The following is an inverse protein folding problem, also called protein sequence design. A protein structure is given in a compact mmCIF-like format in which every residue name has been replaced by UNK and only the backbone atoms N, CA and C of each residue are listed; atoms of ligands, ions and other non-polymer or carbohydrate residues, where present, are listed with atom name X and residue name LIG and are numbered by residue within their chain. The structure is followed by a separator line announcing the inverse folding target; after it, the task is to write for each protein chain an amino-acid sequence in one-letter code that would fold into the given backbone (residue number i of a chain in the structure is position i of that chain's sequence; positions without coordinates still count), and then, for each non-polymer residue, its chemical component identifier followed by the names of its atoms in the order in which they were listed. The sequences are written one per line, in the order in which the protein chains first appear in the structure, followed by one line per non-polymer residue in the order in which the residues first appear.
data_IF_008926875402
#
_entry.id   IF_008926875402
#
_cell.length_a   1.000
_cell.length_b   1.000
_cell.length_c   1.000
_cell.angle_alpha   90.00
_cell.angle_beta   90.00
_cell.angle_gamma   90.00
#
_symmetry.space_group_name_H-M   'P 1'
#
loop_
_entity.id
_entity.type
_entity.pdbx_description
1 polymer ?
#
# COMPACT_ATOMS: atom_id res chain seq x y z
N UNK A 1 -0.34 -3.24 -20.28
CA UNK A 1 -0.57 -2.63 -18.93
C UNK A 1 -1.23 -4.25 -18.42
N UNK A 2 -0.66 -4.33 -17.36
CA UNK A 2 -1.01 -5.99 -16.49
C UNK A 2 -1.99 -4.90 -15.56
N UNK A 3 -3.31 -5.47 -14.93
CA UNK A 3 -3.55 -5.01 -13.54
C UNK A 3 -3.13 -5.91 -12.56
N UNK A 4 -3.04 -5.31 -11.38
CA UNK A 4 -2.22 -5.99 -10.15
C UNK A 4 -2.98 -5.53 -8.59
N UNK A 5 -3.15 -6.57 -8.41
CA UNK A 5 -3.58 -6.95 -6.75
C UNK A 5 -2.73 -7.19 -6.02
N UNK A 6 -2.18 -6.18 -5.00
CA UNK A 6 -0.93 -6.57 -4.27
C UNK A 6 -0.95 -6.46 -2.82
N UNK A 7 -0.94 -6.99 -2.11
CA UNK A 7 -0.57 -6.98 -0.89
C UNK A 7 0.71 -6.00 -0.64
N UNK A 8 0.27 -5.12 0.36
CA UNK A 8 1.60 -4.32 0.83
C UNK A 8 1.13 -3.97 2.69
N UNK A 9 2.64 -3.85 3.05
CA UNK A 9 2.60 -3.59 4.66
C UNK A 9 3.32 -1.84 4.56
N UNK A 10 2.57 -1.54 5.36
CA UNK A 10 2.19 0.18 5.47
C UNK A 10 2.64 0.67 6.94
N UNK A 11 3.21 1.41 7.14
CA UNK A 11 2.87 2.06 8.66
C UNK A 11 1.74 3.11 8.90
N UNK A 12 0.48 2.90 9.23
CA UNK A 12 -0.56 3.44 9.70
C UNK A 12 -0.87 3.83 10.97
N UNK A 13 -0.88 5.21 11.24
CA UNK A 13 -0.98 5.64 12.50
C UNK A 13 0.20 5.17 13.74
N UNK A 14 1.12 5.03 13.02
CA UNK A 14 2.37 4.61 13.89
C UNK A 14 2.18 2.64 13.90
N UNK A 15 1.44 2.73 13.28
CA UNK A 15 0.91 1.14 13.40
C UNK A 15 1.30 -0.12 12.34
N UNK A 16 2.02 -1.01 12.46
CA UNK A 16 2.37 -1.82 10.67
C UNK A 16 0.96 -2.43 10.63
N UNK A 17 0.20 -2.15 9.42
CA UNK A 17 -1.07 -2.64 8.86
C UNK A 17 -0.55 -3.10 7.47
N UNK A 18 -1.28 -3.68 7.03
CA UNK A 18 -1.65 -4.86 5.54
C UNK A 18 -2.65 -3.67 5.07
N UNK A 19 -2.29 -3.17 3.97
CA UNK A 19 -3.01 -2.67 2.67
C UNK A 19 -2.83 -3.32 1.80
N UNK A 20 -4.11 -3.29 0.95
CA UNK A 20 -4.06 -3.67 -0.63
C UNK A 20 -3.86 -2.56 -1.67
N UNK A 21 -3.23 -2.72 -2.72
CA UNK A 21 -2.78 -1.87 -3.90
C UNK A 21 -3.90 -2.59 -4.94
N UNK A 22 -4.49 -1.70 -5.46
CA UNK A 22 -5.26 -2.36 -7.02
C UNK A 22 -4.57 -1.12 -8.24
N UNK A 23 -4.51 -1.80 -8.98
CA UNK A 23 -3.91 -0.63 -10.11
C UNK A 23 -3.53 -1.57 -11.45
N UNK A 24 -2.77 -0.27 -12.13
CA UNK A 24 -1.72 -1.24 -13.17
C UNK A 24 -0.44 -1.10 -13.10
N UNK A 25 0.24 -2.14 -13.47
CA UNK A 25 1.71 -1.87 -13.86
C UNK A 25 2.10 -1.77 -15.45
N UNK A 26 3.05 -1.15 -16.00
CA UNK A 26 3.90 -1.82 -16.96
C UNK A 26 4.81 -2.67 -17.26
N UNK A 27 4.63 -3.28 -18.47
CA UNK A 27 5.02 -4.78 -18.60
C UNK A 27 6.88 -4.30 -18.76
N UNK A 28 7.24 -3.05 -19.21
CA UNK A 28 8.37 -3.10 -19.33
C UNK A 28 8.87 -2.56 -18.54
N UNK A 29 10.18 -3.43 -17.96
CA UNK A 29 11.14 -2.66 -16.70
C UNK A 29 11.76 -1.51 -16.53
N UNK A 30 11.81 -1.05 -17.96
CA UNK A 30 12.54 0.50 -18.45
C UNK A 30 11.69 1.42 -18.34
N UNK A 31 10.28 1.19 -17.78
CA UNK A 31 9.49 2.56 -17.61
C UNK A 31 8.58 2.06 -16.70
N UNK A 32 9.15 1.49 -14.81
CA UNK A 32 8.68 1.12 -13.98
C UNK A 32 7.72 3.07 -13.43
N UNK A 33 7.18 3.96 -14.31
CA UNK A 33 6.82 5.23 -13.98
C UNK A 33 5.00 5.18 -14.26
N UNK A 34 4.89 4.29 -15.20
CA UNK A 34 3.62 4.67 -16.03
C UNK A 34 2.15 4.06 -15.46
N UNK A 35 2.20 3.23 -14.07
CA UNK A 35 1.04 2.95 -12.94
C UNK A 35 0.61 3.19 -12.37
N UNK A 36 -0.73 3.57 -12.26
CA UNK A 36 -1.47 4.19 -11.20
C UNK A 36 -2.50 3.27 -10.80
N UNK A 37 -2.83 3.63 -9.47
CA UNK A 37 -3.99 2.87 -9.13
C UNK A 37 -4.37 3.37 -7.59
N UNK A 38 -5.34 2.27 -6.78
CA UNK A 38 -5.80 2.97 -5.54
C UNK A 38 -5.39 2.04 -4.27
N UNK A 39 -4.85 2.90 -3.51
CA UNK A 39 -4.84 2.26 -2.08
C UNK A 39 -5.80 1.78 -1.15
N UNK A 40 -6.18 1.19 -0.61
CA UNK A 40 -7.17 0.57 0.36
C UNK A 40 -6.32 0.45 1.64
N UNK A 41 -7.09 1.35 2.74
CA UNK A 41 -5.94 0.86 3.87
C UNK A 41 -6.65 1.58 5.04
N UNK A 42 -6.44 0.44 5.86
CA UNK A 42 -7.57 -0.07 7.39
C UNK A 42 -7.04 0.78 8.41
N UNK A 43 -7.78 1.55 8.59
CA UNK A 43 -7.62 2.68 9.92
C UNK A 43 -8.27 2.61 11.48
N UNK A 44 -7.85 1.66 12.13
CA UNK A 44 -9.16 1.79 13.28
C UNK A 44 -8.63 2.90 14.44
N UNK A 45 -9.80 3.24 14.64
CA UNK A 45 -10.50 4.50 15.03
C UNK A 45 -11.10 5.12 14.01
N UNK A 46 -11.20 5.12 12.72
CA UNK A 46 -12.52 5.91 11.92
C UNK A 46 -12.07 7.13 11.39
N UNK A 47 -10.77 7.78 11.75
CA UNK A 47 -10.18 9.18 11.57
C UNK A 47 -8.62 8.85 10.80
N UNK A 48 -8.42 8.54 9.25
CA UNK A 48 -7.35 8.86 8.60
C UNK A 48 -7.21 9.91 7.86
N UNK A 49 -5.76 10.64 8.39
CA UNK A 49 -5.11 11.54 7.15
C UNK A 49 -3.72 11.01 7.17
N UNK A 50 -3.78 12.21 5.81
CA UNK A 50 -2.33 11.71 4.57
C UNK A 50 -1.11 11.41 5.56
N UNK A 51 -0.61 12.42 6.87
CA UNK A 51 0.25 12.27 7.72
C UNK A 51 0.29 11.19 8.30
N UNK A 52 -0.70 10.14 8.66
CA UNK A 52 -0.63 9.15 9.50
C UNK A 52 -0.40 7.75 8.33
N UNK A 53 -0.21 7.91 7.13
CA UNK A 53 0.49 7.22 6.06
C UNK A 53 2.14 7.24 6.10
N UNK A 54 2.83 6.09 6.39
CA UNK A 54 3.90 5.78 6.04
C UNK A 54 4.25 4.67 5.70
N UNK A 55 5.63 4.52 5.01
CA UNK A 55 6.23 3.45 4.66
C UNK A 55 7.26 2.08 5.16
N UNK A 56 7.10 1.05 4.94
CA UNK A 56 6.88 0.15 6.14
C UNK A 56 8.44 0.18 6.73
N UNK A 57 9.43 1.33 6.66
CA UNK A 57 10.57 1.43 6.79
C UNK A 57 10.26 3.25 7.77
N UNK A 58 9.09 3.72 7.61
CA UNK A 58 8.83 4.25 8.85
C UNK A 58 9.27 5.88 7.49
N UNK A 59 9.58 6.19 6.77
CA UNK A 59 9.58 7.33 5.66
C UNK A 59 8.30 7.44 5.64
N UNK A 60 7.78 8.69 4.93
CA UNK A 60 7.03 9.56 4.82
C UNK A 60 6.11 8.75 3.24
N UNK A 61 4.90 8.64 3.37
CA UNK A 61 4.34 8.49 2.14
C UNK A 61 3.74 9.22 1.35
N UNK A 62 4.43 9.51 0.30
CA UNK A 62 3.97 10.45 -0.91
C UNK A 62 2.80 10.82 -0.80
N UNK A 63 1.89 11.39 -0.62
CA UNK A 63 1.15 11.74 -1.41
C UNK A 63 0.86 13.26 -1.33
N UNK A 64 0.50 13.66 -2.81
CA UNK A 64 0.39 14.64 -3.62
C UNK A 64 -1.10 15.26 -3.15
N UNK A 65 -1.62 16.90 -3.87
CA UNK A 65 -2.07 16.96 -3.68
C UNK A 65 -3.48 16.63 -4.67
N UNK A 66 -2.83 15.73 -5.46
CA UNK A 66 -3.66 15.05 -6.17
C UNK A 66 -4.11 13.89 -5.82
N UNK A 67 -3.91 13.13 -4.83
CA UNK A 67 -4.56 12.12 -4.17
C UNK A 67 -5.69 12.52 -3.72
N UNK A 68 -6.69 11.78 -4.36
CA UNK A 68 -8.20 11.74 -3.58
C UNK A 68 -8.12 10.52 -2.48
N UNK A 69 -8.70 11.08 -0.92
CA UNK A 69 -8.67 10.34 0.00
C UNK A 69 -10.63 10.09 0.19
N UNK A 70 -10.81 9.13 -0.19
CA UNK A 70 -12.42 8.94 0.16
C UNK A 70 -12.51 7.33 1.57
N UNK A 71 -13.20 8.00 1.92
CA UNK A 71 -14.03 7.02 3.14
C UNK A 71 -14.77 5.76 2.75
N UNK A 72 -14.53 4.61 2.61
CA UNK A 72 -15.19 3.46 1.89
C UNK A 72 -16.26 2.92 3.22
N UNK A 73 -17.47 2.42 3.09
CA UNK A 73 -18.40 2.01 3.24
C UNK A 73 -18.04 0.85 4.01
N UNK A 74 -17.10 0.69 4.33
CA UNK A 74 -16.46 -0.89 4.87
C UNK A 74 -15.64 0.04 6.17
N UNK A 75 -16.46 -0.75 7.29
CA UNK A 75 -15.86 -0.56 8.70
C UNK A 75 -14.48 -0.22 8.53
N UNK A 76 -13.73 1.63 8.97
CA UNK A 76 -12.58 1.99 9.46
C UNK A 76 -12.08 1.65 8.23
N UNK A 77 -12.16 2.16 6.91
CA UNK A 77 -11.49 1.56 5.64
C UNK A 77 -11.80 2.85 4.65
N UNK A 78 -10.34 3.34 4.51
CA UNK A 78 -10.19 4.75 3.26
C UNK A 78 -9.49 3.89 1.85
N UNK A 79 -10.45 4.69 1.06
CA UNK A 79 -9.44 4.53 -0.68
C UNK A 79 -8.78 5.88 -0.44
N UNK A 80 -7.22 5.84 -0.92
CA UNK A 80 -6.67 6.71 -1.83
C UNK A 80 -6.28 6.26 -2.96
N UNK A 81 -6.69 7.19 -4.14
CA UNK A 81 -6.73 7.20 -5.57
C UNK A 81 -5.20 7.79 -5.83
N UNK A 82 -5.42 7.61 -7.38
CA UNK A 82 -4.22 7.95 -8.02
C UNK A 82 -2.56 7.83 -7.56
N UNK A 83 -2.26 6.70 -6.85
CA UNK A 83 -1.23 6.65 -6.41
C UNK A 83 -0.49 5.68 -7.13
N UNK A 84 0.71 6.13 -7.39
CA UNK A 84 1.71 5.55 -8.66
C UNK A 84 2.37 4.16 -8.25
N UNK A 85 2.45 3.04 -8.95
CA UNK A 85 2.61 1.77 -8.58
C UNK A 85 3.97 1.77 -8.18
N UNK A 86 5.32 3.05 -8.54
CA UNK A 86 6.12 3.41 -7.83
C UNK A 86 6.54 3.18 -6.62
N UNK A 87 5.68 4.01 -6.04
CA UNK A 87 5.69 4.40 -4.57
C UNK A 87 5.12 3.20 -3.69
N UNK A 88 4.27 2.41 -4.13
CA UNK A 88 4.11 1.11 -2.83
C UNK A 88 5.24 -0.29 -3.42
N UNK A 89 6.12 -0.01 -4.35
CA UNK A 89 7.56 -1.19 -4.85
C UNK A 89 8.05 -1.49 -3.57
N UNK A 90 8.37 -0.69 -3.10
CA UNK A 90 9.32 -1.21 -1.40
C UNK A 90 8.50 -1.91 -0.74
N UNK A 91 6.89 -1.18 -0.24
CA UNK A 91 6.27 -1.90 0.62
C UNK A 91 5.82 -2.77 -0.34
N UNK A 92 5.94 -3.83 -1.06
CA UNK A 92 5.15 -4.69 -1.70
C UNK A 92 5.68 -5.91 -0.72
N UNK A 93 4.58 -6.77 -0.31
CA UNK A 93 4.77 -7.85 0.72
C UNK A 93 5.02 -9.53 -0.61
N UNK A 94 6.60 -9.43 -0.04
CA UNK A 94 6.62 -10.86 -1.23
C UNK A 94 5.82 -12.28 -0.79
N UNK A 95 5.16 -12.41 -1.19
CA UNK A 95 4.42 -14.19 -1.29
C UNK A 95 5.72 -15.07 -0.73
N UNK A 96 6.68 -15.38 -1.08
CA UNK A 96 7.91 -16.33 -1.22
C UNK A 96 9.12 -15.67 0.56
N UNK A 97 8.59 -14.39 1.41
CA UNK A 97 9.33 -13.73 1.78
C UNK A 97 8.76 -14.34 3.22
N UNK A 98 7.28 -14.36 3.02
CA UNK A 98 5.92 -14.23 4.16
C UNK A 98 6.21 -15.79 4.55
N UNK A 99 6.25 -16.67 3.79
CA UNK A 99 6.27 -18.37 3.86
C UNK A 99 7.63 -18.77 4.66
N UNK A 100 8.93 -18.03 4.46
CA UNK A 100 10.15 -18.51 5.52
C UNK A 100 10.26 -17.65 6.80
N UNK A 101 9.48 -16.52 6.82
CA UNK A 101 9.36 -16.14 8.23
C UNK A 101 8.49 -17.26 9.03
N UNK A 102 7.17 -17.28 8.65
CA UNK A 102 6.07 -18.47 9.29
C UNK A 102 7.01 -19.97 9.49
N UNK A 103 8.17 -20.64 9.06
CA UNK A 103 8.44 -21.63 8.67
C UNK A 103 9.65 -21.28 9.87
N UNK A 104 9.93 -20.43 10.31
CA UNK A 104 11.03 -20.40 11.46
C UNK A 104 10.71 -20.31 12.41
N UNK A 105 9.46 -20.50 13.00
CA UNK A 105 8.93 -20.66 14.25
C UNK A 105 8.54 -21.66 14.95
N UNK A 106 8.51 -22.68 14.01
CA UNK A 106 8.61 -24.01 14.47
C UNK A 106 10.20 -24.74 15.16
N UNK A 107 10.61 -24.20 16.11
CA UNK A 107 11.60 -24.93 16.34
C UNK A 107 12.15 -24.53 17.99
#
# INVERSE_FOLDING_TARGET
MARVVQQIKLVVNGTPSYCVYMGTKEENDADITGGKGHLVVICPGGEFEPEMLAHRDGSEFDLTGENKISKIKVREAFRIDDVPYKTIMPDIVDPDEEKAAEEGKEE
#
